data_IF_552575104857
#
_entry.id   IF_552575104857
#
_cell.length_a   1.000
_cell.length_b   1.000
_cell.length_c   1.000
_cell.angle_alpha   90.00
_cell.angle_beta   90.00
_cell.angle_gamma   90.00
#
_symmetry.space_group_name_H-M   'P 1'
#
loop_
_entity.id
_entity.type
_entity.pdbx_description
1 polymer ?
#
# COMPACT_ATOMS: atom_id res chain seq x y z
N UNK A 1 14.33 -2.46 -4.09
CA UNK A 1 15.01 -3.66 -4.51
C UNK A 1 16.61 -3.56 -3.87
N UNK A 2 16.99 -4.29 -3.23
CA UNK A 2 18.61 -3.93 -2.83
C UNK A 2 19.42 -5.31 -2.93
N UNK A 3 20.66 -5.13 -2.73
CA UNK A 3 21.61 -6.19 -2.31
C UNK A 3 21.35 -7.52 -1.44
N UNK A 4 21.50 -8.80 -1.77
CA UNK A 4 20.88 -9.77 -1.19
C UNK A 4 19.32 -10.19 -1.15
N UNK A 5 18.70 -9.17 -1.78
CA UNK A 5 17.18 -9.36 -2.65
C UNK A 5 17.29 -10.77 -3.36
N UNK A 6 15.98 -11.26 -3.54
CA UNK A 6 15.82 -12.40 -4.32
C UNK A 6 15.10 -12.05 -5.45
N UNK A 7 15.31 -12.14 -6.56
CA UNK A 7 14.00 -12.31 -7.72
C UNK A 7 13.94 -13.84 -8.23
N UNK A 8 12.61 -13.94 -8.37
CA UNK A 8 11.96 -14.75 -9.92
C UNK A 8 11.47 -14.47 -11.07
N UNK A 9 12.09 -15.24 -11.95
CA UNK A 9 11.85 -15.09 -13.53
C UNK A 9 10.39 -15.30 -13.36
N UNK A 10 9.83 -14.74 -13.86
CA UNK A 10 8.11 -15.22 -14.38
C UNK A 10 7.62 -14.83 -15.84
N UNK A 11 8.85 -14.29 -16.72
CA UNK A 11 8.78 -14.50 -18.15
C UNK A 11 10.88 -15.39 -18.84
N UNK A 12 10.86 -15.63 -19.45
CA UNK A 12 11.92 -15.82 -20.13
C UNK A 12 12.76 -15.15 -20.56
N UNK A 13 14.25 -14.58 -20.53
CA UNK A 13 14.36 -13.38 -21.32
C UNK A 13 15.88 -13.89 -21.53
N UNK A 14 16.47 -13.09 -22.85
CA UNK A 14 17.89 -14.28 -23.09
C UNK A 14 17.81 -15.16 -23.07
N UNK A 15 19.19 -15.59 -22.37
CA UNK A 15 19.24 -16.95 -22.72
C UNK A 15 19.12 -17.74 -21.50
N UNK A 16 18.21 -17.02 -20.52
CA UNK A 16 17.41 -17.37 -18.95
C UNK A 16 15.95 -17.82 -19.10
N UNK A 17 16.00 -18.91 -19.88
CA UNK A 17 14.50 -19.56 -20.27
C UNK A 17 13.98 -19.98 -18.46
N UNK A 18 14.58 -20.78 -17.81
CA UNK A 18 13.87 -21.59 -16.31
C UNK A 18 12.60 -20.54 -16.23
N UNK A 19 11.67 -20.52 -16.46
CA UNK A 19 10.77 -19.75 -15.35
C UNK A 19 10.66 -20.38 -13.94
N UNK A 20 10.19 -19.98 -13.04
CA UNK A 20 10.62 -19.72 -11.40
C UNK A 20 12.06 -19.97 -11.00
N UNK A 21 13.14 -19.83 -11.84
CA UNK A 21 14.29 -19.60 -11.51
C UNK A 21 14.60 -18.28 -10.23
N UNK A 22 15.31 -18.91 -9.41
CA UNK A 22 15.31 -17.94 -8.25
C UNK A 22 17.24 -17.13 -7.98
N UNK A 23 16.99 -15.60 -8.71
CA UNK A 23 18.33 -15.55 -8.41
C UNK A 23 18.38 -14.32 -7.19
N UNK A 24 19.72 -14.51 -6.92
CA UNK A 24 19.99 -13.30 -6.11
C UNK A 24 20.66 -12.05 -6.19
N UNK A 25 20.29 -10.72 -6.18
CA UNK A 25 20.60 -9.31 -6.38
C UNK A 25 22.04 -9.18 -5.84
N UNK A 26 23.80 -9.43 -6.62
CA UNK A 26 24.33 -9.00 -5.86
C UNK A 26 24.96 -7.38 -5.54
N UNK A 27 24.19 -6.35 -6.84
CA UNK A 27 24.44 -5.24 -6.68
C UNK A 27 23.38 -4.69 -7.30
N UNK A 28 22.88 -3.29 -6.80
CA UNK A 28 22.15 -2.44 -7.81
C UNK A 28 22.79 -1.22 -7.62
N UNK A 29 23.25 -0.33 -9.09
CA UNK A 29 23.51 0.77 -9.37
C UNK A 29 22.48 1.91 -9.41
N UNK A 30 23.33 3.30 -9.04
CA UNK A 30 22.93 4.40 -9.20
C UNK A 30 22.15 4.94 -10.21
N UNK A 31 22.74 4.30 -11.46
CA UNK A 31 21.69 4.19 -13.31
C UNK A 31 20.73 2.60 -12.90
N UNK A 32 20.07 2.55 -11.71
CA UNK A 32 19.18 1.48 -12.12
C UNK A 32 19.25 -0.12 -12.71
N UNK A 33 20.42 -0.20 -12.66
CA UNK A 33 21.44 -1.53 -13.29
C UNK A 33 21.49 -2.56 -12.07
N UNK A 34 20.16 -3.41 -12.22
CA UNK A 34 20.68 -4.45 -11.09
C UNK A 34 21.75 -5.76 -11.43
N UNK A 35 22.66 -5.73 -10.94
CA UNK A 35 23.38 -7.26 -11.50
C UNK A 35 22.57 -8.29 -10.23
N UNK A 36 22.86 -9.76 -10.45
CA UNK A 36 22.36 -10.33 -10.25
C UNK A 36 23.04 -11.81 -10.33
N UNK A 37 23.26 -12.98 -9.46
CA UNK A 37 23.49 -14.14 -10.03
C UNK A 37 22.58 -15.34 -9.86
N UNK A 38 22.47 -16.80 -10.75
CA UNK A 38 22.05 -17.39 -10.43
C UNK A 38 23.11 -18.90 -10.02
N UNK A 39 22.59 -20.06 -9.12
CA UNK A 39 23.14 -21.20 -9.05
C UNK A 39 24.23 -20.77 -8.37
N UNK A 40 24.70 -19.18 -7.83
CA UNK A 40 26.39 -19.22 -7.52
C UNK A 40 27.20 -19.52 -8.36
N UNK A 41 26.79 -19.39 -9.81
CA UNK A 41 27.78 -19.46 -10.82
C UNK A 41 27.59 -18.41 -12.29
N UNK A 42 25.90 -18.34 -12.49
CA UNK A 42 25.41 -17.34 -13.50
C UNK A 42 25.42 -16.07 -13.27
N UNK A 43 26.19 -14.69 -13.52
CA UNK A 43 25.98 -13.83 -13.74
C UNK A 43 25.23 -12.94 -14.37
N UNK A 44 24.38 -11.99 -14.17
CA UNK A 44 23.96 -11.01 -15.63
C UNK A 44 23.31 -9.85 -14.85
N UNK A 45 23.42 -8.59 -15.99
CA UNK A 45 22.64 -7.10 -15.54
C UNK A 45 21.62 -7.12 -16.04
N UNK A 46 20.75 -6.58 -15.52
CA UNK A 46 19.63 -5.86 -16.41
C UNK A 46 18.70 -4.77 -15.83
N UNK A 47 18.24 -3.56 -16.40
CA UNK A 47 17.80 -2.40 -15.89
C UNK A 47 16.71 -2.92 -14.53
N UNK A 48 16.16 -1.81 -14.04
CA UNK A 48 14.97 -1.80 -12.92
C UNK A 48 13.89 -1.84 -13.93
N UNK A 49 13.74 -1.57 -15.29
CA UNK A 49 12.01 -1.56 -15.88
C UNK A 49 12.18 -3.25 -16.43
N UNK A 50 13.65 -3.77 -17.14
CA UNK A 50 13.37 -5.85 -17.35
C UNK A 50 13.54 -6.38 -16.54
N UNK A 51 13.92 -5.49 -15.04
CA UNK A 51 13.68 -6.89 -13.92
C UNK A 51 11.86 -6.92 -13.34
N UNK A 52 11.15 -5.37 -13.78
CA UNK A 52 9.87 -5.37 -13.45
C UNK A 52 8.88 -5.83 -14.05
N UNK A 53 9.75 -6.27 -15.86
CA UNK A 53 8.53 -6.79 -16.70
C UNK A 53 8.95 -8.43 -16.69
N UNK A 54 10.38 -8.56 -16.20
CA UNK A 54 10.46 -10.71 -16.36
C UNK A 54 10.53 -11.17 -15.11
N UNK A 55 10.63 -10.20 -13.86
CA UNK A 55 10.98 -11.06 -12.54
C UNK A 55 9.74 -10.48 -11.48
N UNK A 56 9.79 -11.24 -10.46
CA UNK A 56 8.83 -10.78 -9.22
C UNK A 56 9.79 -10.75 -8.18
N UNK A 57 9.86 -9.99 -7.50
CA UNK A 57 10.85 -9.77 -6.08
C UNK A 57 10.32 -10.97 -4.94
N UNK A 58 11.25 -11.64 -4.30
CA UNK A 58 10.47 -12.93 -3.34
C UNK A 58 10.81 -12.34 -1.77
N UNK A 59 9.93 -12.18 -1.50
CA UNK A 59 9.96 -11.89 -0.34
C UNK A 59 9.28 -12.98 0.58
N UNK A 60 10.30 -13.19 1.55
CA UNK A 60 10.11 -14.35 2.99
C UNK A 60 9.04 -13.67 4.03
N UNK A 61 7.78 -13.46 3.86
CA UNK A 61 6.92 -12.81 4.83
C UNK A 61 7.10 -13.47 6.02
N UNK A 62 7.16 -12.58 7.16
CA UNK A 62 6.56 -13.73 8.67
C UNK A 62 5.09 -13.67 8.49
N UNK A 63 4.30 -14.24 9.27
CA UNK A 63 3.09 -14.53 9.70
C UNK A 63 2.74 -13.22 9.94
N UNK A 64 0.96 -12.70 9.56
CA UNK A 64 0.76 -11.70 10.16
C UNK A 64 0.61 -11.35 11.76
N UNK A 65 0.71 -10.36 12.33
CA UNK A 65 0.98 -9.89 13.96
C UNK A 65 -0.19 -9.21 14.46
N UNK A 66 -1.16 -9.41 15.24
CA UNK A 66 -2.24 -8.24 15.72
C UNK A 66 -1.12 -7.50 16.29
N UNK A 67 -1.61 -6.08 16.32
CA UNK A 67 -0.79 -4.97 17.12
C UNK A 67 -2.35 -3.83 17.34
N UNK A 68 -1.95 -3.69 19.01
CA UNK A 68 -3.42 -2.00 19.42
C UNK A 68 -2.36 -1.04 18.71
N UNK A 69 -2.42 -0.17 17.87
CA UNK A 69 -2.19 1.27 17.45
C UNK A 69 -2.59 2.54 18.20
N UNK A 70 -3.34 2.43 19.36
CA UNK A 70 -3.74 2.98 19.98
C UNK A 70 -5.83 3.58 19.95
N UNK A 71 -6.08 4.69 20.17
CA UNK A 71 -7.37 5.02 20.01
C UNK A 71 -7.43 6.15 19.33
N UNK A 72 -8.53 6.54 18.59
CA UNK A 72 -8.65 7.22 17.61
C UNK A 72 -10.41 7.82 17.92
N UNK A 73 -10.68 9.45 17.51
CA UNK A 73 -12.08 9.65 17.11
C UNK A 73 -12.78 9.44 16.15
N UNK A 74 -13.48 9.35 15.94
CA UNK A 74 -14.65 8.93 14.87
C UNK A 74 -15.45 9.92 14.88
N UNK A 75 -16.09 10.36 13.38
CA UNK A 75 -17.19 11.39 12.82
C UNK A 75 -18.39 11.35 14.12
N UNK A 76 -18.55 10.32 14.78
CA UNK A 76 -19.32 10.19 15.59
C UNK A 76 -19.28 10.65 17.41
N UNK A 77 -17.57 10.89 17.42
CA UNK A 77 -17.18 11.13 18.44
C UNK A 77 -17.22 10.47 19.20
N UNK A 78 -17.13 9.29 19.28
CA UNK A 78 -16.78 8.12 19.81
C UNK A 78 -15.18 7.85 19.69
N UNK A 79 -14.68 6.97 20.82
CA UNK A 79 -13.47 6.38 20.53
C UNK A 79 -13.35 4.73 19.67
N UNK A 80 -12.35 4.74 19.09
CA UNK A 80 -12.35 3.09 18.68
C UNK A 80 -11.00 3.01 18.57
N UNK A 81 -10.93 1.47 18.86
CA UNK A 81 -9.13 0.91 19.05
C UNK A 81 -8.93 0.42 17.78
N UNK A 82 -7.43 1.52 17.61
CA UNK A 82 -6.73 0.96 16.01
C UNK A 82 -6.21 -0.22 16.73
N UNK A 83 -6.68 -1.21 15.59
CA UNK A 83 -6.16 -2.49 15.52
C UNK A 83 -5.85 -2.55 14.43
N UNK A 84 -4.50 -3.19 14.00
CA UNK A 84 -3.90 -3.86 12.66
C UNK A 84 -3.17 -5.21 13.08
N UNK A 85 -2.96 -5.44 11.84
CA UNK A 85 -2.19 -6.61 11.72
C UNK A 85 -1.08 -6.46 11.06
N UNK A 86 0.45 -6.82 11.05
CA UNK A 86 1.61 -6.39 10.73
C UNK A 86 2.23 -7.39 9.91
N UNK A 87 3.09 -7.08 9.23
CA UNK A 87 4.04 -8.56 8.88
C UNK A 87 5.61 -7.80 8.49
N UNK A 88 6.59 -8.54 8.55
CA UNK A 88 7.73 -8.35 7.90
C UNK A 88 8.46 -9.18 7.38
N UNK A 89 9.44 -8.67 5.85
CA UNK A 89 10.37 -10.03 5.88
C UNK A 89 11.99 -9.78 5.62
N UNK A 90 11.86 -8.77 7.02
CA UNK A 90 13.49 -8.16 7.33
C UNK A 90 14.00 -6.72 7.11
N UNK A 91 13.27 -6.55 5.59
CA UNK A 91 13.68 -5.22 4.87
C UNK A 91 12.15 -4.05 4.99
N UNK A 92 11.18 -4.52 4.45
CA UNK A 92 10.06 -4.26 4.51
C UNK A 92 8.79 -4.43 5.27
N UNK A 93 7.86 -3.72 6.19
CA UNK A 93 7.40 -3.53 7.03
C UNK A 93 5.47 -3.74 6.24
N UNK A 94 4.82 -4.21 6.08
CA UNK A 94 3.10 -4.46 5.78
C UNK A 94 2.40 -4.24 6.93
N UNK A 95 1.49 -3.22 6.88
CA UNK A 95 0.48 -3.43 7.75
C UNK A 95 -0.96 -3.28 7.10
N UNK A 96 -1.94 -3.88 7.84
CA UNK A 96 -3.27 -3.99 7.57
C UNK A 96 -4.53 -3.83 8.39
N UNK A 97 -5.45 -2.98 8.07
CA UNK A 97 -6.78 -3.27 9.17
C UNK A 97 -7.87 -2.96 8.00
N UNK A 98 -8.84 -4.04 8.29
CA UNK A 98 -9.81 -4.19 6.99
C UNK A 98 -9.68 -4.11 5.70
N UNK A 99 -10.14 -2.66 5.00
CA UNK A 99 -9.71 -2.65 3.47
C UNK A 99 -8.48 -2.17 2.92
N UNK A 100 -8.06 -1.44 4.50
CA UNK A 100 -7.07 -0.56 4.22
C UNK A 100 -5.50 -1.00 4.24
N UNK A 101 -4.48 -1.16 3.74
CA UNK A 101 -2.83 -1.50 3.61
C UNK A 101 -2.47 -0.40 3.11
N UNK A 102 -0.82 -0.39 4.30
CA UNK A 102 0.16 0.41 3.81
C UNK A 102 1.33 -0.46 4.24
N UNK A 103 2.59 0.44 3.80
CA UNK A 103 3.57 -0.48 3.82
C UNK A 103 4.94 0.68 4.20
N UNK A 104 6.06 0.13 4.45
CA UNK A 104 7.28 0.84 4.51
C UNK A 104 8.48 -0.18 4.29
N UNK A 105 9.56 0.31 3.55
CA UNK A 105 10.87 -0.14 3.32
C UNK A 105 12.05 0.99 3.62
N UNK A 106 13.11 0.30 3.87
CA UNK A 106 13.99 0.99 4.28
C UNK A 106 14.91 1.22 2.60
N UNK A 107 15.71 2.45 2.61
CA UNK A 107 16.32 2.77 1.83
C UNK A 107 17.76 2.00 1.74
N UNK A 108 18.49 1.69 0.71
CA UNK A 108 19.45 1.09 0.55
C UNK A 108 20.67 1.61 1.50
N UNK A 109 20.85 2.58 2.06
CA UNK A 109 21.70 3.27 3.14
C UNK A 109 21.31 3.24 4.19
N UNK A 110 19.59 2.75 4.15
CA UNK A 110 19.35 2.58 6.05
C UNK A 110 19.78 1.21 6.21
N UNK A 111 20.07 1.42 8.01
CA UNK A 111 20.07 0.35 8.67
C UNK A 111 18.45 -0.11 8.99
N UNK A 112 18.23 -0.86 8.93
CA UNK A 112 16.56 -1.77 8.95
C UNK A 112 16.28 -1.93 10.41
N UNK A 113 15.61 -1.53 10.57
CA UNK A 113 14.90 -1.04 12.42
C UNK A 113 13.56 -1.17 12.14
N UNK A 114 12.66 -2.72 12.75
CA UNK A 114 11.55 -3.24 12.79
C UNK A 114 10.48 -2.18 13.62
N UNK A 115 10.94 -1.57 14.43
CA UNK A 115 9.88 -0.37 15.47
C UNK A 115 9.93 0.87 14.16
N UNK A 116 10.94 1.17 13.54
CA UNK A 116 10.53 2.61 12.85
C UNK A 116 10.40 2.35 11.90
N UNK A 117 10.03 0.91 10.96
CA UNK A 117 9.37 1.00 10.03
C UNK A 117 8.13 0.24 10.24
N UNK A 118 7.40 -0.04 11.53
CA UNK A 118 6.51 -0.23 12.08
C UNK A 118 5.27 0.62 12.43
N UNK A 119 6.08 1.82 12.85
CA UNK A 119 5.48 3.29 13.12
C UNK A 119 5.23 3.92 12.03
N UNK A 120 6.23 4.03 11.15
CA UNK A 120 6.05 4.32 9.84
C UNK A 120 4.97 3.87 8.74
N UNK A 121 4.47 2.53 8.70
CA UNK A 121 4.15 1.83 8.10
C UNK A 121 2.15 2.40 8.90
N UNK A 122 2.29 2.03 10.08
CA UNK A 122 1.19 2.05 10.61
C UNK A 122 0.47 3.55 10.79
N UNK A 123 1.55 4.83 10.89
CA UNK A 123 0.95 6.06 10.52
C UNK A 123 0.03 6.22 9.12
N UNK A 124 1.27 5.55 8.36
CA UNK A 124 0.24 5.74 6.63
C UNK A 124 -0.87 4.83 7.44
N UNK A 125 -1.05 3.92 7.22
CA UNK A 125 -2.14 3.50 7.40
C UNK A 125 -3.44 4.27 8.00
N UNK A 126 -3.40 4.71 9.30
CA UNK A 126 -4.22 5.62 10.35
C UNK A 126 -4.18 6.52 9.32
N UNK A 127 -3.67 7.15 8.79
CA UNK A 127 -3.67 8.66 6.96
C UNK A 127 -5.03 8.45 6.43
N UNK A 128 -4.32 6.65 5.82
CA UNK A 128 -5.61 6.35 5.00
C UNK A 128 -6.71 6.39 5.15
N UNK A 129 -6.90 6.14 6.93
CA UNK A 129 -8.02 5.28 7.44
C UNK A 129 -9.17 6.33 7.61
N UNK A 130 -8.11 7.96 8.12
CA UNK A 130 -8.70 9.25 8.85
C UNK A 130 -9.67 9.98 6.99
N UNK A 131 -8.35 9.97 5.73
CA UNK A 131 -8.53 10.45 4.52
C UNK A 131 -9.99 10.09 4.32
N UNK A 132 -10.34 8.59 4.29
CA UNK A 132 -11.57 8.14 4.27
C UNK A 132 -12.76 8.52 4.60
N UNK A 133 -12.66 8.30 6.31
CA UNK A 133 -13.55 9.05 6.54
C UNK A 133 -14.12 10.21 6.24
N UNK A 134 -13.21 11.41 6.20
CA UNK A 134 -13.44 12.56 6.11
C UNK A 134 -13.98 12.72 4.33
N UNK A 135 -13.70 11.61 3.41
CA UNK A 135 -13.92 12.02 2.48
C UNK A 135 -15.41 11.51 2.45
N UNK A 136 -15.73 10.57 3.21
CA UNK A 136 -17.09 9.82 3.28
C UNK A 136 -18.13 11.22 3.50
N UNK A 137 -17.88 11.96 4.84
CA UNK A 137 -18.38 13.14 5.45
C UNK A 137 -18.53 14.21 4.41
N UNK A 138 -17.56 14.44 3.72
CA UNK A 138 -17.85 15.24 2.45
C UNK A 138 -18.73 14.74 1.57
N UNK A 139 -18.88 13.48 1.39
CA UNK A 139 -19.95 12.80 0.14
C UNK A 139 -21.46 13.38 0.85
N UNK A 140 -21.67 12.78 2.18
CA UNK A 140 -22.71 13.12 2.78
C UNK A 140 -23.18 14.23 3.11
N UNK A 141 -22.39 15.23 3.01
CA UNK A 141 -23.00 16.64 3.08
C UNK A 141 -23.06 17.69 1.78
N UNK A 142 -22.95 16.46 0.49
CA UNK A 142 -23.10 17.12 -0.48
C UNK A 142 -24.71 16.75 -0.70
N UNK A 143 -24.78 15.20 -0.49
CA UNK A 143 -26.05 14.73 -0.76
C UNK A 143 -26.91 15.57 0.34
N UNK A 144 -26.85 15.68 1.75
CA UNK A 144 -27.56 16.52 2.87
C UNK A 144 -28.24 18.10 1.88
N UNK A 145 -26.93 18.78 1.22
CA UNK A 145 -27.57 20.12 0.76
C UNK A 145 -28.49 19.82 -0.44
N UNK A 146 -27.95 18.84 -1.01
CA UNK A 146 -28.64 18.44 -2.57
C UNK A 146 -30.60 18.30 -2.18
N UNK A 147 -30.96 17.43 -1.10
CA UNK A 147 -31.73 17.18 -0.48
C UNK A 147 -32.58 18.08 -0.27
N UNK A 148 -32.13 19.49 0.70
CA UNK A 148 -32.28 20.37 1.53
C UNK A 148 -33.25 21.37 0.17
N UNK A 149 -31.78 21.13 -0.75
CA UNK A 149 -32.56 22.11 -2.02
C UNK A 149 -33.82 21.44 -2.65
N UNK A 150 -33.74 19.93 -2.71
CA UNK A 150 -35.11 19.57 -3.51
C UNK A 150 -36.34 19.66 -2.44
N UNK A 151 -36.19 19.65 -1.33
CA UNK A 151 -37.10 19.97 -0.61
C UNK A 151 -37.83 21.70 -0.64
N UNK A 152 -36.95 22.08 -0.51
CA UNK A 152 -37.36 23.92 -0.79
C UNK A 152 -37.47 24.24 -1.97
N UNK A 153 -37.32 23.55 -3.43
CA UNK A 153 -37.90 23.91 -4.36
C UNK A 153 -39.50 23.49 -4.59
N UNK A 154 -40.19 21.80 -3.48
CA UNK A 154 -41.30 21.31 -3.78
C UNK A 154 -41.83 21.86 -3.31
N UNK A 155 -41.49 22.75 -1.99
CA UNK A 155 -42.22 23.66 -1.01
C UNK A 155 -42.62 24.65 -1.55
N UNK A 156 -41.93 25.41 -2.31
CA UNK A 156 -41.76 26.72 -3.16
C UNK A 156 -42.83 26.74 -4.40
N UNK A 157 -42.91 25.25 -5.32
CA UNK A 157 -43.84 25.03 -6.48
C UNK A 157 -45.13 24.73 -5.79
N UNK A 158 -45.16 24.20 -4.36
CA UNK A 158 -46.18 23.76 -3.91
C UNK A 158 -47.12 24.83 -3.64
N UNK A 159 -47.02 25.91 -3.32
CA UNK A 159 -47.09 27.41 -2.62
C UNK A 159 -47.67 28.31 -4.23
N UNK A 160 -46.94 27.75 -5.34
CA UNK A 160 -47.27 28.65 -6.30
C UNK A 160 -48.40 27.96 -7.32
N UNK A 161 -48.75 26.84 -6.64
CA UNK A 161 -49.42 25.91 -7.35
C UNK A 161 -48.82 24.85 -8.83
N UNK A 162 -48.13 24.77 -8.96
CA UNK A 162 -46.72 24.18 -9.73
C UNK A 162 -47.13 23.23 -9.42
N UNK A 163 -47.98 22.15 -10.20
CA UNK A 163 -47.05 20.51 -10.78
C UNK A 163 -45.87 19.97 -11.38
N UNK A 164 -44.99 19.91 -10.94
CA UNK A 164 -44.26 19.21 -11.12
C UNK A 164 -44.87 17.95 -12.09
N UNK A 165 -44.83 17.90 -13.19
CA UNK A 165 -45.26 16.57 -14.42
C UNK A 165 -44.06 15.80 -14.63
#
# INVERSE_FOLDING_TARGET
MMKGDKIKLKKGIGTLRHIGAICEVTDVSEDGIISFRYKNKYEGCISEDVCAEYFDEVHKWSEWRKKNGGNYFNSDGRFYAFVYEYRTDGKKIQVRSGKYKAEACCHKDDTYNEEIGLFLASNRLFIKILQDMVNSEIRQMKYDVVDELFRNVAKASAKLGVKFV
#
